data_IF_686423380153
#
_entry.id   IF_686423380153
#
_cell.length_a   1.000
_cell.length_b   1.000
_cell.length_c   1.000
_cell.angle_alpha   90.00
_cell.angle_beta   90.00
_cell.angle_gamma   90.00
#
_symmetry.space_group_name_H-M   'P 1'
#
loop_
_entity.id
_entity.type
_entity.pdbx_description
1 polymer ?
#
# COMPACT_ATOMS: atom_id res chain seq x y z
N UNK A 1 -20.27 -32.53 14.74
CA UNK A 1 -18.91 -31.52 14.98
C UNK A 1 -18.90 -31.27 13.53
N UNK A 2 -18.81 -32.14 12.46
CA UNK A 2 -18.60 -31.15 11.23
C UNK A 2 -19.00 -30.68 10.86
N UNK A 3 -20.64 -30.17 10.48
CA UNK A 3 -20.90 -29.03 10.06
C UNK A 3 -20.70 -28.20 10.78
N UNK A 4 -20.36 -27.62 11.73
CA UNK A 4 -20.17 -26.80 12.68
C UNK A 4 -17.98 -25.96 12.29
N UNK A 5 -17.40 -26.85 12.00
CA UNK A 5 -16.31 -26.58 11.45
C UNK A 5 -16.22 -26.53 9.67
N UNK A 6 -17.07 -26.54 9.00
CA UNK A 6 -17.59 -26.25 7.85
C UNK A 6 -17.94 -24.79 7.41
N UNK A 7 -18.85 -24.51 8.37
CA UNK A 7 -19.95 -23.07 7.99
C UNK A 7 -18.54 -22.04 8.95
N UNK A 8 -17.70 -22.57 9.74
CA UNK A 8 -16.74 -21.57 10.48
C UNK A 8 -15.43 -21.14 9.37
N UNK A 9 -15.16 -22.67 8.82
CA UNK A 9 -14.12 -22.65 7.67
C UNK A 9 -14.59 -21.75 6.59
N UNK A 10 -16.07 -21.55 5.86
CA UNK A 10 -16.54 -20.79 5.25
C UNK A 10 -16.72 -19.27 5.50
N UNK A 11 -16.80 -19.04 6.85
CA UNK A 11 -17.18 -18.01 7.19
C UNK A 11 -15.29 -17.12 7.34
N UNK A 12 -14.82 -18.09 7.41
CA UNK A 12 -12.94 -17.05 7.22
C UNK A 12 -12.96 -17.03 5.72
N UNK A 13 -13.29 -18.39 5.20
CA UNK A 13 -12.89 -18.16 3.48
C UNK A 13 -13.82 -16.61 2.78
N UNK A 14 -14.98 -16.29 3.02
CA UNK A 14 -16.05 -15.15 3.09
C UNK A 14 -14.83 -13.34 3.65
N UNK A 15 -14.42 -13.90 5.16
CA UNK A 15 -14.00 -12.75 5.24
C UNK A 15 -12.41 -12.27 4.96
N UNK A 16 -11.47 -13.38 4.77
CA UNK A 16 -10.12 -13.27 3.97
C UNK A 16 -10.29 -12.54 2.30
N UNK A 17 -11.75 -13.61 1.78
CA UNK A 17 -11.84 -12.86 0.13
C UNK A 17 -12.15 -11.69 0.17
N UNK A 18 -13.15 -11.42 1.47
CA UNK A 18 -13.70 -9.42 1.07
C UNK A 18 -12.24 -8.54 1.78
N UNK A 19 -11.52 -9.10 2.88
CA UNK A 19 -9.89 -8.28 3.19
C UNK A 19 -9.56 -7.87 1.39
N UNK A 20 -9.03 -9.22 1.21
CA UNK A 20 -8.59 -8.83 0.06
C UNK A 20 -8.78 -8.34 -1.03
N UNK A 21 -10.33 -8.09 -1.08
CA UNK A 21 -10.89 -6.94 -2.18
C UNK A 21 -11.40 -6.14 -1.93
N UNK A 22 -11.15 -5.68 -0.67
CA UNK A 22 -10.87 -4.05 0.12
C UNK A 22 -9.70 -3.52 -0.37
N UNK A 23 -8.57 -4.52 0.00
CA UNK A 23 -7.29 -4.04 -0.13
C UNK A 23 -6.88 -4.04 -1.56
N UNK A 24 -7.66 -4.59 -2.57
CA UNK A 24 -7.43 -3.92 -4.15
C UNK A 24 -7.91 -3.34 -4.42
N UNK A 25 -8.70 -2.89 -3.74
CA UNK A 25 -9.80 -1.80 -4.24
C UNK A 25 -9.15 -0.12 -4.62
N UNK A 26 -8.69 0.31 -5.34
CA UNK A 26 -8.46 1.82 -5.71
C UNK A 26 -8.57 2.63 -4.21
N UNK A 27 -10.04 2.75 -4.21
CA UNK A 27 -10.60 4.01 -3.27
C UNK A 27 -9.73 3.95 -1.65
N UNK A 28 -9.73 3.17 -1.25
CA UNK A 28 -9.22 2.93 0.12
C UNK A 28 -7.63 3.09 -0.34
N UNK A 29 -6.93 2.71 -0.52
CA UNK A 29 -5.58 2.55 -0.80
C UNK A 29 -4.75 3.90 -1.12
N UNK A 30 -5.79 4.75 -2.46
CA UNK A 30 -5.52 6.17 -2.52
C UNK A 30 -5.81 6.94 -1.62
N UNK A 31 -6.46 7.42 -0.63
CA UNK A 31 -7.02 8.17 0.25
C UNK A 31 -6.14 7.84 1.29
N UNK A 32 -5.25 6.69 1.98
CA UNK A 32 -4.47 6.50 2.75
C UNK A 32 -3.49 6.13 2.19
N UNK A 33 -2.99 5.58 1.30
CA UNK A 33 -1.52 4.91 0.57
C UNK A 33 -1.17 6.39 0.24
N UNK A 34 -1.55 6.83 -1.40
CA UNK A 34 -1.05 8.42 -1.68
C UNK A 34 -0.99 9.34 -0.54
N UNK A 35 -1.39 9.70 0.04
CA UNK A 35 -1.13 10.94 1.29
C UNK A 35 -0.12 10.54 2.05
N UNK A 36 0.02 9.55 1.99
CA UNK A 36 1.37 9.05 3.11
C UNK A 36 2.31 8.75 2.39
N UNK A 37 2.21 8.37 1.20
CA UNK A 37 3.84 7.76 0.02
C UNK A 37 3.94 9.34 -0.47
N UNK A 38 3.26 10.72 -0.90
CA UNK A 38 3.78 11.92 -1.27
C UNK A 38 4.77 12.34 0.06
N UNK A 39 4.15 12.18 1.57
CA UNK A 39 5.21 12.53 2.82
C UNK A 39 6.65 11.95 2.53
N UNK A 40 6.10 11.01 2.34
CA UNK A 40 7.33 9.40 2.85
C UNK A 40 8.71 10.02 1.71
N UNK A 41 7.94 10.07 0.10
CA UNK A 41 8.70 10.28 -0.66
C UNK A 41 9.49 11.59 -0.69
N UNK A 42 9.48 12.75 0.18
CA UNK A 42 10.34 13.84 0.58
C UNK A 42 10.75 14.18 1.85
N UNK A 43 10.54 12.74 2.72
CA UNK A 43 11.57 12.80 4.06
C UNK A 43 12.69 12.66 3.74
N UNK A 44 13.44 11.85 2.60
CA UNK A 44 14.81 11.98 2.71
C UNK A 44 15.67 13.19 2.17
N UNK A 45 14.53 14.38 2.11
CA UNK A 45 15.03 15.79 1.57
C UNK A 45 14.39 16.78 1.49
N UNK A 46 14.16 17.82 2.90
CA UNK A 46 13.66 18.25 3.25
C UNK A 46 13.17 19.71 2.08
N UNK A 47 13.78 20.29 1.23
CA UNK A 47 13.55 20.18 -0.13
C UNK A 47 13.09 20.31 -0.96
N UNK A 48 12.16 18.56 -0.98
CA UNK A 48 12.06 18.18 -2.38
C UNK A 48 10.34 18.35 -2.27
N UNK A 49 10.41 18.43 -3.53
CA UNK A 49 8.53 19.04 -4.51
C UNK A 49 8.63 17.25 -4.74
N UNK A 50 7.48 16.98 -4.81
CA UNK A 50 6.65 15.67 -5.54
C UNK A 50 5.89 16.38 -6.35
N UNK A 51 6.17 15.95 -7.92
CA UNK A 51 5.21 16.29 -9.41
C UNK A 51 4.03 15.61 -8.97
N UNK A 52 2.74 16.51 -9.79
CA UNK A 52 1.37 15.91 -9.01
C UNK A 52 1.09 14.53 -8.84
N UNK A 53 1.58 13.54 -9.29
CA UNK A 53 1.05 11.98 -9.14
C UNK A 53 2.07 11.23 -9.35
N UNK A 54 1.72 9.84 -8.84
CA UNK A 54 2.91 8.87 -8.91
C UNK A 54 3.28 8.63 -10.63
N UNK A 55 4.58 8.32 -10.88
CA UNK A 55 4.78 7.85 -12.58
C UNK A 55 4.23 6.48 -12.28
N UNK A 56 4.97 5.66 -11.64
CA UNK A 56 4.52 4.25 -11.97
C UNK A 56 3.78 3.65 -10.52
N UNK A 57 2.80 3.01 -10.12
CA UNK A 57 1.96 2.57 -9.22
C UNK A 57 1.96 0.65 -9.75
N UNK A 58 2.72 -0.25 -8.06
CA UNK A 58 2.30 -1.24 -8.43
C UNK A 58 2.17 -2.41 -7.48
N UNK A 59 1.33 -2.97 -7.33
CA UNK A 59 0.09 -3.37 -5.92
C UNK A 59 0.46 -5.11 -5.73
N UNK A 60 0.67 -5.23 -4.65
CA UNK A 60 0.55 -7.16 -4.55
C UNK A 60 -0.22 -6.54 -3.24
N UNK A 61 -0.54 -8.44 -2.33
CA UNK A 61 -1.61 -8.00 -1.89
C UNK A 61 -1.58 -7.69 -0.11
N UNK A 62 -0.01 -7.52 0.02
CA UNK A 62 0.42 -6.67 1.32
C UNK A 62 0.96 -5.48 1.10
N UNK A 63 1.45 -5.23 0.23
CA UNK A 63 2.19 -3.63 -0.64
C UNK A 63 2.17 -3.11 -1.78
N UNK A 64 2.50 -2.19 -1.38
CA UNK A 64 2.44 -0.94 -2.79
C UNK A 64 3.71 -0.30 -2.82
N UNK A 65 3.75 -0.11 -4.14
CA UNK A 65 5.13 0.47 -4.35
C UNK A 65 4.38 1.45 -5.24
N UNK A 66 4.89 2.51 -5.08
CA UNK A 66 4.67 4.24 -5.83
C UNK A 66 6.15 4.67 -6.20
N UNK A 67 6.22 4.83 -7.64
CA UNK A 67 7.08 5.57 -8.09
C UNK A 67 7.15 7.47 -8.47
N UNK A 68 7.41 8.00 -7.64
CA UNK A 68 7.44 9.35 -7.50
C UNK A 68 8.80 9.88 -7.97
N UNK A 69 8.67 10.99 -9.23
CA UNK A 69 9.22 11.95 -9.62
C UNK A 69 9.89 13.07 -8.58
N UNK A 70 10.50 13.45 -8.43
CA UNK A 70 10.91 14.47 -7.09
C UNK A 70 12.11 15.25 -8.19
N UNK A 71 11.94 16.60 -6.87
CA UNK A 71 13.01 17.60 -7.74
C UNK A 71 14.25 16.74 -7.54
N UNK A 72 14.67 16.05 -7.01
CA UNK A 72 16.22 15.73 -6.39
C UNK A 72 16.29 14.40 -7.27
N UNK A 73 15.07 13.90 -8.27
CA UNK A 73 15.19 12.55 -8.92
C UNK A 73 13.87 11.70 -8.11
N UNK A 74 13.97 10.54 -9.19
CA UNK A 74 13.04 9.18 -8.79
C UNK A 74 12.90 8.71 -7.29
N UNK A 75 12.23 8.44 -6.36
CA UNK A 75 11.68 8.35 -5.36
C UNK A 75 11.16 7.11 -5.12
N UNK A 76 11.41 5.97 -4.90
CA UNK A 76 10.15 4.71 -4.84
C UNK A 76 9.79 4.50 -3.06
N UNK A 77 8.72 4.75 -3.23
CA UNK A 77 7.97 4.50 -2.00
C UNK A 77 6.88 3.03 -1.84
N UNK A 78 7.94 2.47 -0.71
CA UNK A 78 7.12 1.16 -0.64
C UNK A 78 6.32 1.09 0.57
N UNK A 79 4.70 1.18 0.55
CA UNK A 79 3.61 0.59 1.50
C UNK A 79 3.59 -0.45 1.96
N UNK A 80 3.40 -0.42 3.37
CA UNK A 80 3.09 -2.21 3.40
C UNK A 80 2.29 -2.08 4.48
N UNK A 81 1.39 -3.19 5.02
CA UNK A 81 0.32 -3.35 5.70
C UNK A 81 1.31 -3.80 6.82
N UNK A 82 0.97 -3.49 8.05
CA UNK A 82 1.58 -4.19 9.09
C UNK A 82 1.39 -5.63 9.84
N UNK A 83 -0.20 -5.99 9.32
CA UNK A 83 -0.57 -6.89 9.36
C UNK A 83 -1.30 -7.27 7.95
N UNK A 84 -1.07 -9.06 7.75
CA UNK A 84 -1.44 -9.30 5.85
C UNK A 84 -3.10 -8.81 6.32
N UNK A 85 -4.11 -8.72 6.91
CA UNK A 85 -5.27 -7.98 6.54
C UNK A 85 -6.28 -7.31 7.44
N UNK A 86 -4.91 -6.44 8.08
CA UNK A 86 -5.49 -5.38 9.30
C UNK A 86 -4.62 -4.57 9.94
N UNK A 87 -4.71 -3.56 10.32
CA UNK A 87 -3.45 -2.67 10.86
C UNK A 87 -3.10 -1.68 10.05
N UNK A 88 -2.25 -0.56 10.14
CA UNK A 88 -2.01 0.36 9.74
C UNK A 88 -0.99 0.62 8.33
N UNK A 89 -0.71 1.25 7.33
CA UNK A 89 -0.17 1.49 6.20
C UNK A 89 1.27 1.88 6.78
N UNK A 90 2.65 1.20 7.02
CA UNK A 90 3.83 2.26 6.90
C UNK A 90 4.30 2.38 5.69
N UNK A 91 4.73 3.41 5.52
CA UNK A 91 5.48 3.67 4.01
C UNK A 91 6.92 3.70 4.27
N UNK A 92 7.79 3.16 3.50
CA UNK A 92 9.31 3.74 3.12
C UNK A 92 9.79 4.13 1.82
N UNK A 93 10.83 5.42 1.95
CA UNK A 93 11.42 5.76 0.67
C UNK A 93 12.95 5.00 0.66
N UNK A 94 13.30 4.48 -0.60
CA UNK A 94 13.94 4.81 -1.25
C UNK A 94 14.45 5.11 -2.75
N UNK A 95 16.18 5.51 -3.11
CA UNK A 95 16.48 6.01 -4.00
C UNK A 95 16.18 5.08 -4.91
N UNK A 96 15.57 5.40 -6.32
CA UNK A 96 15.15 4.35 -7.60
C UNK A 96 16.39 4.76 -8.36
N UNK A 97 16.60 2.97 -8.64
CA UNK A 97 17.75 3.12 -9.71
C UNK A 97 16.89 2.42 -10.62
N UNK A 98 17.65 3.46 -11.93
CA UNK A 98 16.94 2.86 -13.52
C UNK A 98 17.54 0.90 -13.81
#
# INVERSE_FOLDING_TARGET
>A
MGRIASYLLLAACIVVGYQGYENAREAPARAMGEGLAMQTACEIHPQCVVSAGPTKITADITRRRYLYRTSHGLVVVTCTRDYVFFGDWSCTSERGTF
#
